data_IF_585135325272
#
_entry.id   IF_585135325272
#
_cell.length_a   1.000
_cell.length_b   1.000
_cell.length_c   1.000
_cell.angle_alpha   90.00
_cell.angle_beta   90.00
_cell.angle_gamma   90.00
#
_symmetry.space_group_name_H-M   'P 1'
#
loop_
_entity.id
_entity.type
_entity.pdbx_description
1 polymer ?
#
# COMPACT_ATOMS: atom_id res chain seq x y z
N UNK A 1 -10.42 -2.90 -26.67
CA UNK A 1 -10.40 -1.35 -25.82
C UNK A 1 -9.13 -1.09 -26.13
N UNK A 2 -8.84 0.26 -26.76
CA UNK A 2 -7.92 0.89 -26.90
C UNK A 2 -7.54 1.33 -25.19
N UNK A 3 -6.55 0.74 -24.52
CA UNK A 3 -6.11 2.02 -23.15
C UNK A 3 -5.63 3.08 -23.21
N UNK A 4 -6.52 4.28 -22.78
CA UNK A 4 -6.04 5.58 -22.40
C UNK A 4 -4.87 5.41 -22.13
N UNK A 5 -3.92 6.75 -22.62
CA UNK A 5 -2.42 6.49 -22.42
C UNK A 5 -2.17 7.35 -20.71
N UNK A 6 -2.08 7.06 -20.07
CA UNK A 6 -1.84 7.48 -18.13
C UNK A 6 -1.59 8.27 -18.78
N UNK A 7 -2.09 9.64 -18.17
CA UNK A 7 -1.70 11.23 -17.74
C UNK A 7 -0.57 11.43 -17.10
N UNK A 8 -0.02 12.83 -17.18
CA UNK A 8 1.30 13.06 -15.97
C UNK A 8 1.01 12.91 -14.69
N UNK A 9 -0.03 13.19 -13.79
CA UNK A 9 -0.63 13.02 -12.28
C UNK A 9 -0.99 11.57 -12.30
N UNK A 10 -1.48 10.81 -12.65
CA UNK A 10 -2.08 9.16 -13.08
C UNK A 10 -0.56 8.59 -12.76
N UNK A 11 0.36 8.89 -13.38
CA UNK A 11 2.04 8.43 -13.61
C UNK A 11 2.70 8.56 -12.12
N UNK A 12 2.20 10.31 -12.16
CA UNK A 12 3.48 10.57 -10.74
C UNK A 12 2.42 9.76 -9.42
N UNK A 13 0.87 9.87 -9.30
CA UNK A 13 0.31 9.00 -8.46
C UNK A 13 1.00 7.42 -8.32
N UNK A 14 1.23 6.62 -9.29
CA UNK A 14 1.35 4.84 -8.90
C UNK A 14 3.18 5.32 -8.84
N UNK A 15 3.67 6.52 -9.27
CA UNK A 15 4.86 6.18 -8.86
C UNK A 15 5.19 6.09 -7.21
N UNK A 16 4.52 7.44 -6.44
CA UNK A 16 4.48 7.21 -5.08
C UNK A 16 3.98 6.20 -4.69
N UNK A 17 3.04 5.97 -5.18
CA UNK A 17 2.38 4.13 -4.66
C UNK A 17 3.16 3.44 -4.70
N UNK A 18 4.29 2.87 -5.86
CA UNK A 18 4.87 2.16 -5.96
C UNK A 18 6.27 2.26 -4.90
N UNK A 19 6.88 3.55 -4.56
CA UNK A 19 7.70 3.64 -3.47
C UNK A 19 7.27 3.21 -2.24
N UNK A 20 5.88 3.68 -1.92
CA UNK A 20 5.55 3.33 -0.28
C UNK A 20 5.41 1.41 -0.34
N UNK A 21 4.97 0.79 -1.27
CA UNK A 21 4.91 -0.45 -1.38
C UNK A 21 6.48 -1.08 -1.39
N UNK A 22 7.43 -0.18 -2.19
CA UNK A 22 8.90 -0.86 -1.82
C UNK A 22 9.44 -0.37 -0.61
N UNK A 23 9.06 0.92 0.07
CA UNK A 23 9.57 1.08 1.29
C UNK A 23 8.89 -0.06 2.56
N UNK A 24 7.49 -0.42 2.17
CA UNK A 24 7.48 -1.56 3.10
C UNK A 24 7.96 -2.74 2.88
N UNK A 25 8.05 -3.24 1.56
CA UNK A 25 9.19 -4.63 1.15
C UNK A 25 10.54 -4.70 1.71
N UNK A 26 11.41 -3.12 1.49
CA UNK A 26 12.64 -2.99 2.40
C UNK A 26 12.32 -3.38 3.76
N UNK A 27 11.39 -2.86 4.38
CA UNK A 27 11.10 -2.79 6.22
C UNK A 27 11.44 -4.60 6.33
N UNK A 28 10.39 -5.24 5.61
CA UNK A 28 10.07 -6.49 5.98
C UNK A 28 11.09 -7.57 5.65
N UNK A 29 11.96 -7.32 4.49
CA UNK A 29 12.45 -8.35 3.76
C UNK A 29 14.05 -7.76 3.96
N UNK A 30 14.68 -6.84 4.48
CA UNK A 30 15.64 -6.30 4.89
C UNK A 30 16.36 -5.72 6.15
N UNK A 31 15.27 -4.61 6.40
CA UNK A 31 15.84 -4.46 7.96
C UNK A 31 15.57 -5.30 9.26
N UNK A 32 13.90 -5.74 9.06
CA UNK A 32 14.01 -6.61 10.01
C UNK A 32 15.06 -8.02 10.50
N UNK A 33 14.58 -8.58 8.83
CA UNK A 33 16.09 -9.78 9.57
C UNK A 33 17.25 -9.49 9.66
N UNK A 34 17.92 -7.89 8.89
CA UNK A 34 18.84 -7.66 9.54
C UNK A 34 18.70 -7.23 11.17
N UNK A 35 18.22 -6.53 11.75
CA UNK A 35 18.49 -6.38 13.24
C UNK A 35 18.04 -7.34 14.31
N UNK A 36 17.44 -8.35 13.57
CA UNK A 36 17.00 -9.43 14.62
C UNK A 36 18.57 -10.22 14.19
N UNK A 37 19.30 -10.28 13.19
CA UNK A 37 20.68 -10.88 13.10
C UNK A 37 21.44 -10.37 13.83
N UNK A 38 21.52 -8.21 13.73
CA UNK A 38 22.13 -8.13 15.07
C UNK A 38 21.70 -7.74 16.29
N UNK A 39 20.67 -8.59 16.73
CA UNK A 39 19.63 -8.73 17.93
C UNK A 39 19.32 -7.60 18.54
N UNK A 40 19.23 -6.99 17.26
CA UNK A 40 18.51 -5.00 17.87
C UNK A 40 17.06 -5.44 17.60
N UNK A 41 16.36 -4.51 18.88
CA UNK A 41 14.89 -4.42 18.66
C UNK A 41 14.36 -3.89 17.57
N UNK A 42 13.99 -4.01 16.67
CA UNK A 42 13.08 -3.77 15.46
C UNK A 42 11.19 -3.45 15.57
N UNK A 43 11.25 -2.41 15.32
CA UNK A 43 9.75 -1.75 15.60
C UNK A 43 9.07 -2.02 14.10
N UNK A 44 8.28 -2.93 13.83
CA UNK A 44 7.41 -2.55 12.40
C UNK A 44 6.74 -1.30 12.12
N UNK A 45 7.06 -0.83 11.27
CA UNK A 45 6.37 0.37 10.32
C UNK A 45 7.52 1.73 10.64
N UNK A 46 8.42 2.02 11.43
CA UNK A 46 9.51 3.07 12.09
C UNK A 46 10.04 3.31 10.90
N UNK A 47 10.43 2.15 10.09
CA UNK A 47 10.74 3.28 8.79
C UNK A 47 10.26 3.14 7.66
N UNK A 48 8.93 3.23 8.01
CA UNK A 48 7.73 3.59 6.49
C UNK A 48 7.84 4.91 7.43
N UNK A 49 7.26 4.86 8.69
CA UNK A 49 6.99 6.37 9.46
C UNK A 49 7.89 7.08 9.22
N UNK A 50 8.93 7.11 9.52
CA UNK A 50 10.45 8.29 8.85
C UNK A 50 10.19 8.70 7.63
N UNK A 51 10.31 7.59 6.23
CA UNK A 51 10.06 8.20 5.25
C UNK A 51 8.59 8.53 4.76
N UNK A 52 7.61 8.21 5.17
CA UNK A 52 6.49 9.02 4.92
C UNK A 52 6.71 10.30 5.34
N UNK A 53 6.71 10.50 6.74
CA UNK A 53 7.31 11.92 7.12
C UNK A 53 8.24 12.75 6.15
N UNK A 54 9.45 12.23 5.39
CA UNK A 54 9.77 13.50 4.55
C UNK A 54 9.27 13.55 3.26
N UNK A 55 8.35 12.42 3.19
CA UNK A 55 7.71 12.36 1.70
C UNK A 55 5.85 12.42 2.09
N UNK A 56 5.43 13.02 2.09
CA UNK A 56 4.25 13.23 2.26
C UNK A 56 3.17 13.01 1.55
N UNK A 57 3.38 13.34 0.15
CA UNK A 57 2.67 12.78 -1.18
C UNK A 57 3.11 11.01 -1.38
N UNK A 58 3.66 10.23 -0.44
CA UNK A 58 4.00 8.70 -0.64
C UNK A 58 2.95 8.52 0.54
N UNK A 59 2.91 9.25 1.70
CA UNK A 59 2.00 8.97 2.74
C UNK A 59 0.70 8.93 2.17
N UNK A 60 0.28 10.07 1.50
CA UNK A 60 -0.99 10.08 0.77
C UNK A 60 -1.88 8.97 -0.22
N UNK A 61 -0.69 8.62 -1.23
CA UNK A 61 -0.79 7.98 -2.32
C UNK A 61 -0.92 6.42 -1.39
N UNK A 62 -0.43 5.91 -0.61
CA UNK A 62 -0.22 4.77 0.45
C UNK A 62 -2.11 4.29 1.08
N UNK A 63 -2.23 6.02 1.56
CA UNK A 63 -3.77 5.95 2.50
C UNK A 63 -5.05 5.99 1.18
N UNK A 64 -4.87 6.51 0.66
CA UNK A 64 -5.78 6.37 -1.21
C UNK A 64 -6.09 4.88 -1.54
N UNK A 65 -5.13 4.46 -1.59
CA UNK A 65 -4.56 2.92 -2.06
C UNK A 65 -5.39 1.94 -0.75
N UNK A 66 -4.76 2.12 0.33
CA UNK A 66 -5.83 1.27 1.46
C UNK A 66 -7.56 1.49 1.23
N UNK A 67 -8.08 2.78 1.55
CA UNK A 67 -9.09 3.16 1.57
C UNK A 67 -9.74 2.32 -0.07
N UNK A 68 -9.28 2.72 -1.25
CA UNK A 68 -9.72 2.20 -2.70
C UNK A 68 -9.87 0.55 -2.29
N UNK A 69 -8.77 -0.40 -1.81
CA UNK A 69 -8.88 -1.60 -1.32
C UNK A 69 -9.87 -1.90 -0.30
N UNK A 70 -10.32 -1.36 0.66
CA UNK A 70 -11.35 -1.07 1.65
C UNK A 70 -12.66 -1.10 1.13
N UNK A 71 -12.65 -0.23 0.56
CA UNK A 71 -13.82 -0.17 -0.55
C UNK A 71 -14.40 -1.22 -1.40
N UNK A 72 -13.31 -1.86 -2.37
CA UNK A 72 -13.65 -3.20 -3.05
C UNK A 72 -14.06 -4.83 -2.31
N UNK A 73 -13.14 -4.52 -1.32
CA UNK A 73 -13.25 -5.67 -0.30
C UNK A 73 -14.53 -5.44 0.03
N UNK A 74 -15.67 -4.41 0.47
CA UNK A 74 -16.80 -4.38 1.16
C UNK A 74 -17.52 -4.42 -0.07
N UNK A 75 -17.33 -4.01 -1.28
CA UNK A 75 -18.65 -4.28 -2.17
C UNK A 75 -18.69 -6.00 -2.97
N UNK A 76 -17.23 -6.89 -2.68
CA UNK A 76 -16.95 -7.70 -2.99
C UNK A 76 -17.68 -8.69 -2.46
N UNK A 77 -17.53 -8.36 -1.12
CA UNK A 77 -18.13 -8.74 0.43
C UNK A 77 -19.70 -8.97 0.50
N UNK A 78 -20.00 -7.93 0.13
CA UNK A 78 -21.71 -7.34 -0.65
C UNK A 78 -22.31 -8.14 -1.69
N UNK A 79 -21.18 -8.56 -2.82
CA UNK A 79 -21.91 -9.15 -3.51
C UNK A 79 -21.92 -10.66 -3.28
N UNK A 80 -21.33 -10.96 -2.63
CA UNK A 80 -21.21 -12.83 -2.07
C UNK A 80 -22.30 -12.35 -1.32
N UNK A 81 -22.82 -12.10 -0.50
CA UNK A 81 -23.73 -11.88 0.58
C UNK A 81 -25.05 -12.05 -0.42
N UNK A 82 -25.30 -11.01 -1.38
CA UNK A 82 -26.32 -10.78 -2.50
C UNK A 82 -26.61 -12.73 -3.05
N UNK A 83 -25.52 -12.82 -3.77
CA UNK A 83 -25.44 -14.35 -4.59
C UNK A 83 -26.12 -15.68 -3.49
N UNK A 84 -26.29 -15.22 -2.07
CA UNK A 84 -26.40 -16.10 -0.71
C UNK A 84 -27.61 -16.35 -0.27
N UNK A 85 -28.45 -15.43 -0.43
CA UNK A 85 -29.72 -15.23 -0.46
C UNK A 85 -30.95 -15.05 -1.33
N UNK A 86 -30.12 -15.20 -2.32
CA UNK A 86 -31.08 -15.48 -3.78
C UNK A 86 -31.42 -16.98 -4.41
N UNK A 87 -30.61 -17.80 -3.05
CA UNK A 87 -30.88 -19.09 -3.42
C UNK A 87 -31.47 -19.84 -2.40
#
# INVERSE_FOLDING_TARGET
>A
MKVKPLNASQKKLLRHLALALATADLEAKVLKPRCEAEGKPFKDGDFSKIYFKKMPEVAQAERAFKKAVEEAWGDLKYSFEADREEK
#
